data_IF_423775950090
#
_entry.id   IF_423775950090
#
_cell.length_a   1.000
_cell.length_b   1.000
_cell.length_c   1.000
_cell.angle_alpha   90.00
_cell.angle_beta   90.00
_cell.angle_gamma   90.00
#
_symmetry.space_group_name_H-M   'P 1'
#
loop_
_entity.id
_entity.type
_entity.pdbx_description
1 polymer ?
#
# COMPACT_ATOMS: atom_id res chain seq x y z
N UNK A 1 -4.96 -13.37 -70.65
CA UNK A 1 -4.64 -13.90 -70.31
C UNK A 1 -4.52 -13.08 -69.11
N UNK A 2 -4.33 -13.16 -69.41
CA UNK A 2 -4.03 -12.98 -68.51
C UNK A 2 -3.37 -13.24 -67.12
N UNK A 3 -4.26 -12.39 -67.22
CA UNK A 3 -3.92 -12.79 -66.32
C UNK A 3 -3.62 -13.11 -65.22
N UNK A 4 -3.69 -12.60 -65.70
CA UNK A 4 -3.42 -12.47 -64.50
C UNK A 4 -3.12 -12.47 -63.27
N UNK A 5 -2.82 -12.09 -63.04
CA UNK A 5 -2.70 -12.19 -62.52
C UNK A 5 -2.77 -11.44 -61.39
N UNK A 6 -2.69 -11.74 -60.85
CA UNK A 6 -2.71 -11.47 -60.41
C UNK A 6 -2.21 -11.14 -59.75
N UNK A 7 -2.89 -11.01 -59.49
CA UNK A 7 -2.91 -11.49 -58.73
C UNK A 7 -2.11 -11.19 -57.87
N UNK A 8 -2.30 -10.59 -58.10
CA UNK A 8 -2.10 -11.12 -56.99
C UNK A 8 -1.59 -10.44 -55.94
N UNK A 9 -2.03 -10.05 -55.58
CA UNK A 9 -1.91 -10.17 -54.75
C UNK A 9 -1.56 -9.50 -53.54
N UNK A 10 -1.66 -9.38 -54.02
CA UNK A 10 -1.88 -9.87 -53.12
C UNK A 10 -1.40 -9.40 -51.65
N UNK A 11 -1.35 -9.26 -52.20
CA UNK A 11 -1.21 -9.44 -51.07
C UNK A 11 -0.82 -8.76 -50.25
N UNK A 12 -0.92 -8.71 -50.26
CA UNK A 12 -1.02 -8.70 -49.21
C UNK A 12 -0.85 -8.16 -48.40
N UNK A 13 -0.99 -8.20 -48.59
CA UNK A 13 -1.20 -8.14 -47.90
C UNK A 13 -0.90 -8.04 -46.08
N UNK A 14 -1.26 -7.62 -46.43
CA UNK A 14 -0.83 -7.84 -45.81
C UNK A 14 -0.33 -7.49 -44.55
N UNK A 15 -1.01 -7.42 -44.38
CA UNK A 15 -0.73 -7.70 -43.35
C UNK A 15 -0.53 -7.04 -42.84
N UNK A 16 -0.65 -6.93 -43.09
CA UNK A 16 -0.34 -7.04 -42.30
C UNK A 16 -0.48 -6.56 -40.84
N UNK A 17 -0.70 -6.54 -41.37
CA UNK A 17 -0.57 -6.25 -40.13
C UNK A 17 -0.27 -6.50 -39.26
N UNK A 18 -0.48 -6.12 -39.54
CA UNK A 18 -0.28 -7.01 -38.72
C UNK A 18 0.21 -6.19 -38.01
N UNK A 19 -0.36 -6.26 -37.97
CA UNK A 19 0.07 -6.36 -36.65
C UNK A 19 0.54 -5.79 -36.22
N UNK A 20 0.14 -5.39 -36.27
CA UNK A 20 0.30 -5.13 -35.44
C UNK A 20 0.34 -4.87 -34.79
N UNK A 21 0.09 -4.72 -34.90
CA UNK A 21 -0.27 -4.95 -33.40
C UNK A 21 -0.10 -4.37 -33.04
N UNK A 22 -0.63 -4.60 -33.77
CA UNK A 22 -0.20 -4.35 -32.67
C UNK A 22 0.37 -4.09 -31.96
N UNK A 23 -0.50 -3.82 -31.88
CA UNK A 23 -0.41 -4.43 -31.08
C UNK A 23 0.08 -4.05 -29.85
N UNK A 24 -0.71 -3.85 -30.41
CA UNK A 24 0.09 -3.75 -29.53
C UNK A 24 0.07 -3.60 -28.64
N UNK A 25 -0.48 -3.80 -28.57
CA UNK A 25 -0.27 -3.46 -27.70
C UNK A 25 -0.15 -3.08 -27.04
N UNK A 26 -0.46 -3.63 -26.25
CA UNK A 26 0.16 -3.58 -25.97
C UNK A 26 -0.06 -3.29 -25.01
N UNK A 27 0.01 -3.16 -24.93
CA UNK A 27 -0.23 -3.52 -23.98
C UNK A 27 -0.16 -3.16 -23.46
N UNK A 28 -0.43 -3.29 -23.12
CA UNK A 28 -0.62 -3.15 -21.83
C UNK A 28 -0.40 -2.87 -21.50
N UNK A 29 -0.77 -2.69 -21.20
CA UNK A 29 -0.98 -2.92 -19.99
C UNK A 29 -0.21 -2.88 -19.75
N UNK A 30 -0.65 -2.67 -19.40
CA UNK A 30 -0.84 -2.80 -18.24
C UNK A 30 -0.81 -2.60 -17.65
N UNK A 31 -0.89 -2.48 -17.57
CA UNK A 31 -0.42 -2.60 -17.13
C UNK A 31 -0.88 -2.19 -15.73
N UNK A 32 -1.30 -2.36 -16.46
CA UNK A 32 -1.78 -1.54 -15.26
C UNK A 32 -0.94 -1.44 -14.19
N UNK A 33 -0.63 -0.68 -14.08
CA UNK A 33 0.07 -0.07 -12.73
C UNK A 33 -0.53 0.30 -11.87
N UNK A 34 -0.70 -0.75 -10.94
CA UNK A 34 -1.37 0.17 -10.08
C UNK A 34 -0.12 1.29 -9.55
N UNK A 35 -0.68 2.50 -8.89
CA UNK A 35 0.29 3.31 -8.94
C UNK A 35 0.84 3.03 -7.29
N UNK A 36 2.09 3.00 -7.33
CA UNK A 36 3.01 2.48 -5.99
C UNK A 36 2.35 3.43 -5.01
N UNK A 37 2.14 2.68 -3.77
CA UNK A 37 1.90 3.91 -2.49
C UNK A 37 3.31 4.09 -2.05
N UNK A 38 3.76 5.29 -1.49
CA UNK A 38 4.71 5.66 -0.75
C UNK A 38 4.57 6.27 0.18
N UNK A 39 5.01 6.09 1.31
CA UNK A 39 5.08 6.27 2.52
C UNK A 39 5.69 6.19 3.60
N UNK A 40 5.60 7.22 4.90
CA UNK A 40 6.58 7.21 5.82
C UNK A 40 5.67 7.13 7.42
N UNK A 41 6.06 6.37 7.79
CA UNK A 41 5.32 6.22 9.32
C UNK A 41 6.57 6.61 10.65
N UNK A 42 5.33 7.91 11.36
CA UNK A 42 5.90 8.15 12.49
C UNK A 42 5.84 7.46 13.57
N UNK A 43 6.33 6.87 14.54
CA UNK A 43 5.93 5.70 15.68
C UNK A 43 6.64 6.40 16.73
N UNK A 44 6.23 7.25 17.64
CA UNK A 44 6.34 7.47 18.96
C UNK A 44 5.76 7.04 20.07
N UNK A 45 6.80 6.63 21.06
CA UNK A 45 5.98 6.31 22.57
C UNK A 45 5.87 7.43 23.39
N UNK A 46 4.46 7.91 23.60
CA UNK A 46 3.95 8.86 24.14
C UNK A 46 4.03 8.90 25.87
N UNK A 47 3.87 7.48 26.30
CA UNK A 47 3.81 7.59 28.00
C UNK A 47 4.35 6.03 27.99
N UNK A 48 4.92 5.56 29.19
CA UNK A 48 5.29 4.24 29.26
C UNK A 48 5.09 4.49 30.66
N UNK A 49 4.74 2.87 31.41
CA UNK A 49 4.79 2.62 32.13
C UNK A 49 4.20 1.17 32.75
N UNK A 50 4.87 0.85 34.22
CA UNK A 50 5.08 -0.69 34.47
C UNK A 50 4.10 -1.80 33.34
N UNK A 51 4.40 -2.17 32.57
CA UNK A 51 3.28 -3.28 31.26
C UNK A 51 2.88 -2.84 30.64
N UNK A 52 2.63 -1.66 30.63
CA UNK A 52 1.77 -0.62 29.69
C UNK A 52 2.42 0.50 28.92
N UNK A 53 1.71 0.88 27.80
CA UNK A 53 2.37 1.91 27.07
C UNK A 53 1.26 2.65 26.58
N UNK A 54 1.69 4.06 25.69
CA UNK A 54 0.87 4.79 24.95
C UNK A 54 1.44 4.81 23.75
N UNK A 55 1.22 5.03 22.13
CA UNK A 55 1.86 5.29 21.33
C UNK A 55 1.46 5.92 20.30
N UNK A 56 1.55 7.09 19.72
CA UNK A 56 1.40 7.81 18.19
C UNK A 56 2.03 7.44 17.38
N UNK A 57 0.91 7.46 15.60
CA UNK A 57 1.35 6.87 15.04
C UNK A 57 0.92 7.63 14.01
N UNK A 58 1.78 8.74 13.23
CA UNK A 58 1.53 9.79 12.15
C UNK A 58 1.81 8.61 10.54
N UNK A 59 0.83 9.16 9.71
CA UNK A 59 0.87 8.63 8.15
C UNK A 59 1.33 9.33 7.21
N UNK A 60 2.18 9.48 6.70
CA UNK A 60 2.60 10.55 5.49
C UNK A 60 2.58 10.01 4.36
N UNK A 61 1.97 10.51 3.26
CA UNK A 61 1.75 10.24 2.06
C UNK A 61 2.95 10.37 0.97
N UNK A 62 3.96 10.22 0.81
CA UNK A 62 5.22 10.16 0.16
C UNK A 62 5.27 10.17 -1.02
N UNK A 63 3.69 9.73 -2.33
CA UNK A 63 3.87 9.67 -3.49
C UNK A 63 2.81 10.73 -3.44
N UNK A 64 2.77 10.14 -5.19
CA UNK A 64 1.94 11.37 -6.23
C UNK A 64 0.67 11.07 -6.25
N UNK A 65 -0.09 10.13 -5.54
CA UNK A 65 -1.31 10.05 -5.93
C UNK A 65 -2.30 9.84 -4.10
N UNK A 66 -3.25 10.22 -3.85
CA UNK A 66 -3.63 9.54 -2.93
C UNK A 66 -4.27 7.91 -2.40
N UNK A 67 -3.80 7.93 -0.87
CA UNK A 67 -4.08 6.83 -0.47
C UNK A 67 -5.57 6.73 -0.26
N UNK A 68 -6.23 6.13 -0.45
CA UNK A 68 -8.13 5.71 -0.36
C UNK A 68 -8.28 4.54 0.34
N UNK A 69 -8.22 4.95 1.33
CA UNK A 69 -8.39 3.35 2.78
C UNK A 69 -6.79 3.35 3.05
N UNK A 70 -6.54 3.04 4.34
CA UNK A 70 -5.14 2.21 4.44
C UNK A 70 -5.56 1.10 5.27
N UNK A 71 -4.37 0.41 5.44
CA UNK A 71 -4.42 -0.95 6.41
C UNK A 71 -2.88 -0.71 6.32
N UNK A 72 -2.54 -0.17 7.62
CA UNK A 72 -0.91 -0.33 8.30
C UNK A 72 -1.00 -1.65 9.11
N UNK A 73 0.20 -1.72 8.79
CA UNK A 73 0.61 -3.73 9.38
C UNK A 73 2.12 -3.23 9.96
N UNK A 74 2.50 -4.04 11.04
CA UNK A 74 3.92 -4.50 11.62
C UNK A 74 3.74 -5.37 12.31
N UNK A 75 4.53 -5.75 12.68
CA UNK A 75 5.40 -7.05 13.60
C UNK A 75 5.60 -6.84 14.93
N UNK A 76 5.16 -7.01 15.81
CA UNK A 76 6.05 -6.95 17.08
C UNK A 76 7.13 -8.01 18.16
N UNK A 77 8.13 -7.07 17.85
CA UNK A 77 9.21 -8.02 18.13
C UNK A 77 9.64 -8.80 20.14
N UNK A 78 8.52 -8.20 20.57
CA UNK A 78 8.63 -8.76 22.08
C UNK A 78 7.01 -8.73 22.81
N UNK A 79 6.43 -9.24 21.80
CA UNK A 79 4.84 -9.74 22.69
C UNK A 79 4.52 -8.57 23.04
N UNK A 80 4.30 -7.72 22.78
CA UNK A 80 3.76 -6.89 23.04
C UNK A 80 2.23 -6.76 22.09
N UNK A 81 1.13 -6.10 22.78
CA UNK A 81 0.16 -6.51 22.53
C UNK A 81 -1.16 -4.92 22.28
N UNK A 82 -1.71 -4.84 21.54
CA UNK A 82 -2.56 -3.65 21.11
C UNK A 82 -3.84 -3.70 22.71
N UNK A 83 -4.13 -2.58 23.07
CA UNK A 83 -5.22 -2.92 24.41
C UNK A 83 -6.50 -2.19 24.03
N UNK A 84 -6.07 -0.96 23.30
CA UNK A 84 -7.13 0.22 23.18
C UNK A 84 -6.48 0.84 21.75
N UNK A 85 -7.27 1.22 20.38
CA UNK A 85 -6.61 2.14 19.71
C UNK A 85 -7.81 3.25 19.29
N UNK A 86 -7.29 4.67 18.90
CA UNK A 86 -8.32 4.83 18.80
C UNK A 86 -7.76 6.21 17.41
N UNK A 87 -8.81 6.38 16.34
CA UNK A 87 -8.95 6.97 14.91
C UNK A 87 -8.62 5.69 13.80
N UNK A 88 -8.52 4.51 14.55
CA UNK A 88 -8.34 3.42 13.60
C UNK A 88 -8.86 1.87 14.57
N UNK A 89 -9.24 0.96 13.52
CA UNK A 89 -9.72 -0.09 14.16
C UNK A 89 -8.56 -1.27 14.09
N UNK A 90 -8.36 -2.03 15.26
CA UNK A 90 -7.01 -2.82 15.21
C UNK A 90 -7.55 -4.10 15.39
N UNK A 91 -7.01 -4.72 14.92
CA UNK A 91 -6.79 -6.51 15.49
C UNK A 91 -5.23 -6.87 15.41
N UNK A 92 -5.31 -8.33 16.05
CA UNK A 92 -3.81 -8.32 16.28
C UNK A 92 -4.26 -9.98 16.26
N UNK A 93 -3.46 -10.66 15.92
CA UNK A 93 -2.65 -12.30 15.70
C UNK A 93 -1.74 -12.48 15.55
N UNK A 94 -0.79 -12.87 16.95
CA UNK A 94 -0.26 -13.33 17.13
C UNK A 94 0.47 -12.02 17.62
N UNK A 95 1.99 -11.77 16.97
CA UNK A 95 2.61 -10.81 17.17
C UNK A 95 2.36 -9.92 15.78
N UNK A 96 1.66 -10.07 14.70
CA UNK A 96 1.16 -9.32 13.40
C UNK A 96 -0.04 -8.07 14.07
N UNK A 97 0.14 -7.61 14.04
CA UNK A 97 -1.06 -6.05 14.07
C UNK A 97 -1.62 -5.20 12.67
N UNK A 98 -2.63 -5.28 12.41
CA UNK A 98 -3.37 -4.26 11.58
C UNK A 98 -4.21 -3.06 12.17
N UNK A 99 -3.94 -1.93 11.98
CA UNK A 99 -5.10 -1.01 11.86
C UNK A 99 -5.23 -0.72 10.77
N UNK A 100 -6.74 -0.08 10.93
CA UNK A 100 -7.26 0.04 9.26
C UNK A 100 -8.21 1.09 9.51
N UNK A 101 -8.21 2.05 8.51
CA UNK A 101 -8.86 3.85 8.59
C UNK A 101 -9.95 3.55 9.62
N UNK A 102 -10.51 4.38 9.81
CA UNK A 102 -11.84 4.82 10.05
C UNK A 102 -12.45 5.67 8.72
N UNK A 103 -13.60 5.73 8.97
CA UNK A 103 -14.60 6.33 7.61
C UNK A 103 -13.94 7.59 7.42
N UNK A 104 -13.99 8.39 8.17
CA UNK A 104 -13.55 9.96 8.37
C UNK A 104 -12.35 10.36 8.16
N UNK A 105 -10.99 8.95 7.90
CA UNK A 105 -9.49 9.59 8.14
C UNK A 105 -9.49 8.20 6.87
N UNK A 106 -9.97 8.02 5.64
CA UNK A 106 -9.85 7.08 5.13
C UNK A 106 -8.64 7.83 4.15
N UNK A 107 -8.76 9.13 3.23
CA UNK A 107 -8.22 9.35 2.49
C UNK A 107 -6.93 10.18 2.80
N UNK A 108 -5.53 9.85 2.29
CA UNK A 108 -4.46 10.75 2.92
C UNK A 108 -4.54 11.01 1.08
N UNK A 109 -4.15 12.59 1.25
CA UNK A 109 -3.61 12.93 0.13
C UNK A 109 -2.04 12.97 -0.25
N UNK A 110 -1.64 13.08 -1.26
CA UNK A 110 -0.35 13.45 -1.77
C UNK A 110 0.44 14.37 -0.55
N UNK A 111 1.51 14.46 -0.43
CA UNK A 111 2.08 15.07 0.67
C UNK A 111 1.40 15.57 2.06
N UNK A 112 0.23 14.59 2.39
CA UNK A 112 -0.28 15.33 3.35
C UNK A 112 0.07 14.09 4.72
N UNK A 113 -0.14 14.65 5.74
CA UNK A 113 -0.17 13.25 6.90
C UNK A 113 -0.78 13.27 7.93
N UNK A 114 -1.79 12.41 7.89
CA UNK A 114 -2.74 11.80 8.87
C UNK A 114 -1.98 11.51 10.19
N UNK A 115 -2.40 12.50 11.30
CA UNK A 115 -2.64 12.65 12.57
C UNK A 115 -3.47 12.17 13.57
N UNK A 116 -3.33 12.05 14.89
CA UNK A 116 -4.33 11.53 15.57
C UNK A 116 -4.35 9.90 15.97
N UNK A 117 -3.76 9.23 15.16
CA UNK A 117 -3.94 8.00 15.24
C UNK A 117 -2.69 7.26 16.77
N UNK A 118 -3.69 6.84 17.06
CA UNK A 118 -3.07 6.28 18.44
C UNK A 118 -3.41 4.92 18.95
N UNK A 119 -3.12 4.23 20.06
CA UNK A 119 -3.29 3.53 20.75
C UNK A 119 -2.02 3.17 22.09
N UNK A 120 -3.13 2.42 23.07
CA UNK A 120 -2.55 1.64 24.11
C UNK A 120 -2.29 0.05 24.02
N UNK A 121 -1.16 -0.24 24.38
CA UNK A 121 -0.79 -1.52 24.54
C UNK A 121 -0.10 -1.96 26.09
N UNK A 122 0.93 -3.06 25.62
CA UNK A 122 0.63 -3.85 27.23
C UNK A 122 2.25 -4.60 26.29
N UNK A 123 3.16 -4.68 27.79
CA UNK A 123 4.50 -5.19 27.20
C UNK A 123 5.32 -5.96 28.90
N UNK A 124 6.17 -6.74 28.49
CA UNK A 124 6.89 -7.59 29.45
C UNK A 124 7.90 -7.51 29.20
N UNK A 125 9.03 -7.20 30.35
CA UNK A 125 10.12 -6.93 29.77
C UNK A 125 10.90 -5.33 28.99
N UNK A 126 11.04 -5.80 27.55
CA UNK A 126 11.06 -4.72 26.45
C UNK A 126 10.09 -4.34 25.88
N UNK A 127 9.92 -3.18 25.61
CA UNK A 127 9.16 -2.43 24.70
C UNK A 127 9.93 -1.96 23.39
N UNK A 128 10.22 -3.03 22.46
CA UNK A 128 10.83 -2.26 21.37
C UNK A 128 9.96 -1.44 20.20
N UNK A 129 10.19 -0.51 19.77
CA UNK A 129 9.54 0.19 18.38
C UNK A 129 9.69 -1.36 17.55
N UNK A 130 8.31 -1.55 16.36
CA UNK A 130 8.60 -2.07 15.66
C UNK A 130 9.45 -1.42 13.88
N UNK A 131 9.93 -2.60 13.68
CA UNK A 131 11.71 -2.49 12.45
C UNK A 131 10.98 -1.92 11.42
N UNK A 132 9.72 -2.30 11.20
CA UNK A 132 9.13 -1.75 9.71
C UNK A 132 7.35 -1.66 9.92
N UNK A 133 7.24 -1.09 8.85
CA UNK A 133 5.51 -0.67 8.63
C UNK A 133 5.03 -0.56 7.61
N UNK A 134 3.76 -1.52 6.67
CA UNK A 134 3.57 -1.23 5.66
C UNK A 134 2.00 -0.70 5.62
N UNK A 135 1.66 0.04 4.67
CA UNK A 135 0.83 0.44 4.46
C UNK A 135 -0.20 -0.53 2.79
N UNK A 136 -1.06 -1.13 3.57
CA UNK A 136 -1.64 -2.06 2.16
C UNK A 136 -0.69 -3.07 1.50
N UNK A 137 0.14 -2.95 2.15
CA UNK A 137 0.84 -4.29 1.74
C UNK A 137 2.72 -3.36 1.44
N UNK A 138 2.69 -2.46 1.24
CA UNK A 138 4.01 -1.79 1.05
C UNK A 138 4.35 -1.36 2.00
N UNK A 139 5.72 -1.65 2.25
CA UNK A 139 6.67 -0.93 2.90
C UNK A 139 7.37 0.66 3.34
N UNK A 140 7.08 1.27 4.31
CA UNK A 140 6.66 2.32 4.35
C UNK A 140 8.29 2.95 4.93
N UNK A 141 8.91 3.77 4.29
CA UNK A 141 10.55 4.43 4.35
C UNK A 141 10.42 5.41 5.18
#
# INVERSE_FOLDING_TARGET
MPRRHFRGESRRCRHRDRRNWPGGGHGQASATTTAAIACHIGYSVTGQWPNGFEAAITIKNTGTNPINGWKLTWTWAAGQKITQAWSASYSQTGANVTLTNESYNATIAPGATLTGIGFNGSYTGTNPAPSAFYVNGTLCK
#
